data_IF_516911232041
#
_entry.id   IF_516911232041
#
_cell.length_a   1.000
_cell.length_b   1.000
_cell.length_c   1.000
_cell.angle_alpha   90.00
_cell.angle_beta   90.00
_cell.angle_gamma   90.00
#
_symmetry.space_group_name_H-M   'P 1'
#
loop_
_entity.id
_entity.type
_entity.pdbx_description
1 polymer ?
#
# COMPACT_ATOMS: atom_id res chain seq x y z
N UNK A 1 -12.37 -7.81 -7.19
CA UNK A 1 -12.08 -6.79 -6.18
C UNK A 1 -10.60 -6.48 -6.56
N UNK A 2 -9.97 -5.14 -6.96
CA UNK A 2 -8.94 -5.52 -7.75
C UNK A 2 -7.60 -5.01 -6.59
N UNK A 3 -7.88 -5.25 -5.29
CA UNK A 3 -7.07 -4.58 -4.45
C UNK A 3 -6.26 -3.48 -4.60
N UNK A 4 -6.89 -2.32 -5.19
CA UNK A 4 -6.23 -0.87 -4.79
C UNK A 4 -6.93 -0.22 -3.86
N UNK A 5 -6.43 0.13 -3.23
CA UNK A 5 -6.50 1.41 -2.31
C UNK A 5 -7.49 2.40 -2.41
N UNK A 6 -8.22 2.49 -2.00
CA UNK A 6 -9.87 3.73 -1.99
C UNK A 6 -9.45 4.86 -1.12
N UNK A 7 -8.59 4.57 -0.01
CA UNK A 7 -9.08 6.13 1.06
C UNK A 7 -7.74 5.38 1.94
N UNK A 8 -6.98 6.39 1.90
CA UNK A 8 -5.92 6.48 3.43
C UNK A 8 -6.13 7.08 4.37
N UNK A 9 -6.49 7.05 5.74
CA UNK A 9 -7.18 7.11 6.83
C UNK A 9 -8.61 8.04 6.49
N UNK A 10 -8.82 9.32 6.44
CA UNK A 10 -9.95 9.34 5.87
C UNK A 10 -10.19 10.36 4.96
N UNK A 11 -9.24 10.36 4.05
CA UNK A 11 -8.80 10.88 3.02
C UNK A 11 -9.02 9.55 1.68
N UNK A 12 -9.88 10.41 0.61
CA UNK A 12 -10.09 9.78 -0.33
C UNK A 12 -8.55 9.66 -1.62
N UNK A 13 -8.19 8.10 -2.31
CA UNK A 13 -7.51 8.60 -3.16
C UNK A 13 -8.01 9.08 -4.72
N UNK A 14 -7.34 9.81 -4.95
CA UNK A 14 -7.90 10.05 -6.39
C UNK A 14 -7.03 9.57 -7.47
N UNK A 15 -5.90 9.28 -7.11
CA UNK A 15 -4.82 8.67 -8.11
C UNK A 15 -3.96 8.03 -7.75
N UNK A 16 -3.79 6.59 -8.36
CA UNK A 16 -2.57 5.26 -7.88
C UNK A 16 -1.38 6.33 -8.98
N UNK A 17 -0.31 6.39 -8.17
CA UNK A 17 0.77 6.50 -9.50
C UNK A 17 1.49 5.36 -9.73
N UNK A 18 1.75 4.67 -8.85
CA UNK A 18 2.85 3.61 -8.90
C UNK A 18 2.08 2.20 -7.96
N UNK A 19 2.43 1.30 -8.36
CA UNK A 19 2.29 0.04 -8.18
C UNK A 19 3.20 -0.62 -7.56
N UNK A 20 3.72 -0.80 -7.06
CA UNK A 20 5.11 -2.57 -6.64
C UNK A 20 4.93 -3.29 -5.88
N UNK A 21 5.29 -4.44 -6.18
CA UNK A 21 5.29 -5.48 -5.13
C UNK A 21 6.91 -6.16 -4.72
N UNK A 22 6.96 -5.89 -2.93
CA UNK A 22 7.54 -6.22 -1.96
C UNK A 22 8.00 -7.64 -1.94
N UNK A 23 8.51 -8.37 -2.45
CA UNK A 23 8.39 -10.66 -1.79
C UNK A 23 9.94 -10.58 -0.79
N UNK A 24 10.18 -10.86 0.17
CA UNK A 24 10.99 -10.94 0.76
C UNK A 24 11.26 -12.22 2.08
N UNK A 25 11.89 -12.98 2.66
CA UNK A 25 11.98 -13.93 3.32
C UNK A 25 10.77 -15.40 2.60
N UNK A 26 11.42 -15.27 1.30
CA UNK A 26 10.30 -16.39 0.55
C UNK A 26 10.96 -17.80 1.21
N UNK A 27 12.09 -17.78 1.66
CA UNK A 27 12.96 -18.95 1.92
C UNK A 27 12.06 -19.52 3.42
N UNK A 28 11.42 -18.64 4.22
CA UNK A 28 11.25 -18.97 5.37
C UNK A 28 10.12 -18.86 6.13
N UNK A 29 9.70 -19.47 7.43
CA UNK A 29 8.13 -19.83 7.23
C UNK A 29 7.09 -18.57 7.54
N UNK A 30 8.38 -17.35 7.57
CA UNK A 30 7.35 -16.22 7.53
C UNK A 30 7.48 -14.92 6.89
N UNK A 31 7.26 -15.68 5.32
CA UNK A 31 7.62 -14.53 4.26
C UNK A 31 6.82 -13.61 4.24
N UNK A 32 7.43 -12.67 3.99
CA UNK A 32 7.11 -11.06 3.63
C UNK A 32 6.57 -11.02 2.21
N UNK A 33 4.84 -10.30 1.94
CA UNK A 33 4.75 -9.96 0.63
C UNK A 33 3.86 -8.73 1.14
N UNK A 34 4.17 -8.10 0.04
CA UNK A 34 3.70 -6.65 0.21
C UNK A 34 3.30 -5.99 -0.98
N UNK A 35 2.17 -5.44 -1.38
CA UNK A 35 2.08 -4.35 -2.11
C UNK A 35 2.12 -3.08 -1.82
N UNK A 36 2.85 -2.07 -2.64
CA UNK A 36 2.57 -0.95 -2.54
C UNK A 36 2.44 -0.09 -3.33
N UNK A 37 1.61 1.38 -2.92
CA UNK A 37 0.79 1.87 -3.78
C UNK A 37 1.43 3.34 -3.59
N UNK A 38 1.95 4.42 -4.49
CA UNK A 38 2.05 5.56 -4.69
C UNK A 38 1.01 6.35 -4.67
N UNK A 39 0.04 7.03 -3.57
CA UNK A 39 -0.79 7.52 -4.54
C UNK A 39 -1.22 9.16 -4.04
N UNK A 40 -2.19 9.20 -4.83
CA UNK A 40 -2.47 10.94 -4.67
C UNK A 40 -3.53 10.94 -3.92
N UNK A 41 -3.65 11.53 -3.03
CA UNK A 41 -5.19 12.37 -1.79
C UNK A 41 -5.88 13.01 -2.99
N UNK A 42 -7.45 13.06 -2.63
CA UNK A 42 -8.24 14.20 -2.92
C UNK A 42 -7.75 15.56 -2.83
N UNK A 43 -6.82 15.72 -1.74
CA UNK A 43 -6.55 17.18 -0.90
C UNK A 43 -4.90 17.57 -2.06
N UNK A 44 -4.60 16.67 -3.12
CA UNK A 44 -3.38 16.98 -3.39
C UNK A 44 -2.07 15.83 -3.28
N UNK A 45 -2.33 16.02 -1.78
CA UNK A 45 -1.13 15.09 -0.86
C UNK A 45 -0.87 14.01 -1.57
N UNK A 46 0.13 13.57 -1.11
CA UNK A 46 1.22 12.29 -1.41
C UNK A 46 1.27 11.10 -0.52
N UNK A 47 0.54 9.77 -0.65
CA UNK A 47 1.15 8.82 0.19
C UNK A 47 1.54 7.83 -0.21
N UNK A 48 2.32 6.95 0.64
CA UNK A 48 2.42 5.87 0.36
C UNK A 48 1.83 4.75 0.90
N UNK A 49 1.45 3.75 0.73
CA UNK A 49 0.77 2.66 1.03
C UNK A 49 1.09 1.09 0.88
N UNK A 50 0.76 0.30 1.51
CA UNK A 50 0.71 -1.10 1.42
C UNK A 50 -0.30 -1.93 2.00
N UNK A 51 -0.50 -3.26 1.58
CA UNK A 51 -1.08 -4.25 1.94
C UNK A 51 -0.12 -5.39 1.96
N UNK A 52 -0.01 -5.34 3.21
CA UNK A 52 0.79 -6.55 3.57
C UNK A 52 -0.22 -7.94 3.54
N UNK A 53 0.34 -8.87 2.44
CA UNK A 53 -0.40 -9.83 1.91
C UNK A 53 -0.42 -11.32 2.34
N UNK A 54 0.18 -11.49 3.51
CA UNK A 54 -0.14 -12.10 4.67
C UNK A 54 -1.43 -11.99 5.36
N UNK A 55 -1.05 -10.48 6.01
CA UNK A 55 -2.44 -10.48 7.13
C UNK A 55 -3.51 -10.34 6.37
N UNK A 56 -3.17 -9.60 5.34
CA UNK A 56 -4.29 -8.89 4.48
C UNK A 56 -4.89 -7.47 5.43
N UNK A 57 -3.71 -6.71 6.04
CA UNK A 57 -4.11 -5.87 6.16
C UNK A 57 -3.39 -4.49 5.47
N UNK A 58 -3.94 -3.12 5.59
CA UNK A 58 -3.72 -1.77 4.96
C UNK A 58 -2.51 -1.36 5.90
N UNK A 59 -1.55 -0.74 5.84
CA UNK A 59 -0.96 0.29 6.24
C UNK A 59 -0.38 1.50 5.44
N UNK A 60 -0.15 2.33 6.51
CA UNK A 60 0.35 3.89 5.92
C UNK A 60 1.26 3.95 6.32
N UNK A 61 2.34 4.10 5.11
CA UNK A 61 3.99 4.57 5.15
C UNK A 61 3.99 5.86 4.90
N UNK A 62 4.19 6.79 6.58
CA UNK A 62 4.78 8.26 6.65
C UNK A 62 6.24 8.61 6.02
N UNK A 63 6.39 9.22 4.72
CA UNK A 63 7.53 9.70 4.34
C UNK A 63 7.69 10.33 5.19
N UNK A 64 8.88 10.40 5.73
CA UNK A 64 9.63 12.09 6.40
C UNK A 64 10.52 12.26 6.39
#
# INVERSE_FOLDING_TARGET
MDGSPRRVNRAQVALVREEWRVVDRWWTEEPVSRRYFDVVLAGGERAVVFLDEEVGRWFSQRGT
#
